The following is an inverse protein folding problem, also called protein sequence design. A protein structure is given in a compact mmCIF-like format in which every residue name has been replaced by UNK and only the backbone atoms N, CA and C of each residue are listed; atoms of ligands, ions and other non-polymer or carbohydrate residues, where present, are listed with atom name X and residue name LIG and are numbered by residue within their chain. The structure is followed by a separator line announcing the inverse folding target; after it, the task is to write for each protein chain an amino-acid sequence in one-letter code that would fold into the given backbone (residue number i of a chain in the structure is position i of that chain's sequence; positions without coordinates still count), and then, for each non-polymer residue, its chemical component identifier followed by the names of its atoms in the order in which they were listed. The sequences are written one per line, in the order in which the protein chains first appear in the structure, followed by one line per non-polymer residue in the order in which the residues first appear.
data_IF_687429833702
#
_entry.id   IF_687429833702
#
_cell.length_a   1.000
_cell.length_b   1.000
_cell.length_c   1.000
_cell.angle_alpha   90.00
_cell.angle_beta   90.00
_cell.angle_gamma   90.00
#
_symmetry.space_group_name_H-M   'P 1'
#
loop_
_entity.id
_entity.type
_entity.pdbx_description
1 polymer ?
#
# COMPACT_ATOMS: atom_id res chain seq x y z
N UNK A 1 17.76 16.31 22.33
CA UNK A 1 18.10 16.61 20.24
C UNK A 1 18.70 15.47 19.92
N UNK A 2 17.78 14.72 19.39
CA UNK A 2 17.85 13.38 18.59
C UNK A 2 18.94 13.43 17.50
N UNK A 3 20.16 12.98 17.12
CA UNK A 3 20.88 13.60 16.23
C UNK A 3 20.67 12.27 15.27
N UNK A 4 19.70 12.46 14.36
CA UNK A 4 19.41 11.72 13.35
C UNK A 4 20.60 11.29 12.18
N UNK A 5 20.87 10.02 12.18
CA UNK A 5 21.93 10.07 11.51
C UNK A 5 21.34 9.59 9.99
N UNK A 6 21.78 10.31 9.35
CA UNK A 6 21.16 10.42 7.81
C UNK A 6 22.50 9.48 7.18
N UNK A 7 22.02 8.18 6.84
CA UNK A 7 22.74 7.74 5.55
C UNK A 7 23.00 8.24 4.15
N UNK A 8 23.73 8.81 3.64
CA UNK A 8 23.82 9.10 2.38
C UNK A 8 24.42 7.89 1.14
N UNK A 9 23.60 7.26 0.22
CA UNK A 9 23.42 6.36 -0.56
C UNK A 9 23.80 7.07 -2.07
N UNK A 10 24.63 6.46 -2.67
CA UNK A 10 24.93 6.84 -3.96
C UNK A 10 23.77 6.21 -4.90
N UNK A 11 23.27 7.05 -5.56
CA UNK A 11 22.06 6.20 -6.23
C UNK A 11 22.37 6.17 -7.90
N UNK A 12 22.43 4.33 -8.36
CA UNK A 12 22.92 4.31 -9.38
C UNK A 12 22.07 4.46 -10.75
N UNK A 13 21.84 5.95 -11.05
CA UNK A 13 22.29 6.49 -12.33
C UNK A 13 22.93 8.30 -12.20
N UNK A 14 23.70 8.55 -12.84
CA UNK A 14 24.26 9.59 -12.92
C UNK A 14 23.84 11.01 -11.56
N UNK A 15 25.13 9.90 -10.41
CA UNK A 15 25.94 11.12 -9.66
C UNK A 15 24.78 11.96 -8.49
N UNK A 16 23.63 11.49 -8.75
CA UNK A 16 22.71 11.80 -7.96
C UNK A 16 22.70 11.86 -6.55
N UNK A 17 22.80 12.43 -5.07
CA UNK A 17 22.58 11.91 -3.72
C UNK A 17 21.40 11.77 -3.54
N UNK A 18 21.20 10.02 -3.75
CA UNK A 18 19.87 9.94 -2.90
C UNK A 18 19.66 9.65 -1.20
N UNK A 19 19.06 10.18 -1.06
CA UNK A 19 18.89 10.50 0.70
C UNK A 19 17.82 8.99 0.45
N UNK A 20 18.14 7.62 0.92
CA UNK A 20 17.64 6.72 2.00
C UNK A 20 16.94 6.99 3.43
N UNK A 21 15.62 7.32 3.59
CA UNK A 21 14.82 7.23 4.67
C UNK A 21 14.67 6.22 4.81
N UNK A 22 15.62 5.11 5.92
CA UNK A 22 15.28 3.68 6.19
C UNK A 22 14.34 4.54 7.36
N UNK A 23 13.17 4.33 7.39
CA UNK A 23 11.72 3.38 8.04
C UNK A 23 11.51 2.52 7.62
N UNK A 24 12.61 1.33 8.28
CA UNK A 24 12.65 -0.48 8.12
C UNK A 24 13.42 -1.03 7.49
N UNK A 25 14.75 -1.17 8.25
CA UNK A 25 15.83 -2.61 8.02
C UNK A 25 15.24 -3.50 7.48
N UNK A 26 15.65 -4.06 6.14
CA UNK A 26 15.88 -5.38 5.96
C UNK A 26 16.20 -6.63 6.50
N UNK A 27 15.23 -6.98 7.36
CA UNK A 27 15.48 -8.33 8.33
C UNK A 27 15.20 -8.99 7.86
N UNK A 28 15.53 -10.20 7.90
CA UNK A 28 15.10 -11.50 7.85
C UNK A 28 14.04 -11.92 8.65
N UNK A 29 12.75 -12.47 7.88
CA UNK A 29 11.64 -12.31 8.58
C UNK A 29 10.71 -10.68 8.71
N UNK A 30 10.81 -10.01 8.06
CA UNK A 30 10.14 -8.74 8.41
C UNK A 30 9.30 -8.72 7.57
N UNK A 31 8.90 -9.53 6.56
CA UNK A 31 7.78 -9.81 5.61
C UNK A 31 6.41 -10.53 6.11
N UNK A 32 5.23 -9.68 6.54
CA UNK A 32 4.27 -10.80 6.73
C UNK A 32 3.88 -11.64 5.53
N UNK A 33 3.63 -12.95 6.03
CA UNK A 33 3.16 -13.57 4.83
C UNK A 33 2.76 -13.23 3.64
N UNK A 34 3.31 -13.32 2.05
CA UNK A 34 2.49 -12.51 1.62
C UNK A 34 1.62 -12.91 0.84
N UNK A 35 0.18 -12.35 0.97
CA UNK A 35 -1.31 -12.71 0.40
C UNK A 35 -1.22 -12.92 -1.18
N UNK A 36 -0.23 -12.62 -1.56
CA UNK A 36 -0.25 -12.27 -3.22
C UNK A 36 0.51 -11.44 -3.64
N UNK A 37 0.03 -11.25 -5.10
CA UNK A 37 1.01 -10.03 -5.81
C UNK A 37 0.19 -8.78 -5.41
N UNK A 38 1.23 -7.37 -5.04
CA UNK A 38 0.28 -6.78 -4.96
C UNK A 38 1.13 -5.34 -6.64
N UNK A 39 -0.29 -5.10 -6.70
CA UNK A 39 -0.17 -4.02 -7.94
C UNK A 39 -0.95 -2.67 -7.80
N UNK A 40 -0.20 -1.67 -8.33
CA UNK A 40 -0.55 -0.23 -8.29
C UNK A 40 -1.67 -0.13 -9.06
N UNK A 41 -2.44 0.53 -8.25
CA UNK A 41 -4.28 0.82 -9.86
C UNK A 41 -4.40 2.24 -9.61
N UNK A 42 -4.95 3.06 -10.48
CA UNK A 42 -5.37 3.94 -10.71
C UNK A 42 -6.82 4.06 -10.82
N UNK A 43 -7.47 4.46 -9.92
CA UNK A 43 -8.99 4.53 -10.53
C UNK A 43 -9.47 5.80 -10.17
N UNK A 44 -10.46 5.92 -11.39
CA UNK A 44 -10.76 7.78 -11.22
C UNK A 44 -12.89 6.86 -10.86
N UNK A 45 -12.66 8.04 -10.21
CA UNK A 45 -14.71 8.03 -9.38
C UNK A 45 -15.08 9.38 -9.41
N UNK A 46 -16.22 9.27 -9.24
CA UNK A 46 -17.02 10.49 -8.96
C UNK A 46 -16.84 10.88 -7.23
N UNK A 47 -16.78 11.89 -6.83
CA UNK A 47 -16.69 12.66 -5.99
C UNK A 47 -17.67 11.62 -4.75
N UNK A 48 -18.63 11.94 -4.90
CA UNK A 48 -20.03 10.88 -4.21
C UNK A 48 -19.38 9.50 -4.05
N UNK A 49 -18.89 8.86 -4.88
CA UNK A 49 -18.43 7.47 -4.81
C UNK A 49 -17.00 7.19 -3.69
N UNK A 50 -16.24 8.05 -3.99
CA UNK A 50 -15.23 8.87 -3.42
C UNK A 50 -15.14 8.59 -1.21
N UNK A 51 -16.37 9.53 -1.22
CA UNK A 51 -16.98 9.85 0.16
C UNK A 51 -17.62 9.06 0.28
N UNK A 52 -18.10 8.29 0.19
CA UNK A 52 -18.80 7.26 0.41
C UNK A 52 -18.01 5.65 0.77
N UNK A 53 -16.93 5.73 0.07
CA UNK A 53 -15.81 4.96 0.40
C UNK A 53 -15.21 4.88 1.86
N UNK A 54 -14.74 6.45 1.83
CA UNK A 54 -14.15 7.23 3.00
C UNK A 54 -15.06 6.97 4.09
N UNK A 55 -16.08 6.93 4.18
CA UNK A 55 -16.79 7.03 4.91
C UNK A 55 -17.37 5.41 5.21
N UNK A 56 -17.40 4.46 4.47
CA UNK A 56 -17.31 2.90 5.36
C UNK A 56 -15.83 2.35 5.74
N UNK A 57 -14.90 2.89 5.25
CA UNK A 57 -13.20 2.92 5.62
C UNK A 57 -13.48 3.39 7.24
N UNK A 58 -13.72 4.50 7.23
CA UNK A 58 -14.10 4.94 8.93
C UNK A 58 -14.51 4.91 9.37
N UNK A 59 -15.72 4.03 9.24
CA UNK A 59 -16.82 3.67 10.52
C UNK A 59 -16.10 1.77 10.56
N UNK A 60 -15.71 1.55 9.32
CA UNK A 60 -14.79 -0.06 10.00
C UNK A 60 -13.52 0.07 10.01
N UNK A 61 -12.61 0.72 10.16
CA UNK A 61 -11.65 0.94 10.81
C UNK A 61 -10.60 0.30 9.80
N UNK A 62 -11.26 0.22 8.72
CA UNK A 62 -10.36 -0.75 7.47
C UNK A 62 -9.49 0.18 6.30
N UNK A 63 -8.09 0.05 6.01
CA UNK A 63 -7.73 0.42 4.75
C UNK A 63 -8.67 0.84 3.39
N UNK A 64 -8.55 1.84 2.48
CA UNK A 64 -9.40 1.45 1.07
C UNK A 64 -8.87 0.45 0.31
N UNK A 65 -7.51 0.12 0.59
CA UNK A 65 -6.87 -1.86 0.16
C UNK A 65 -7.98 -2.61 0.81
N UNK A 66 -8.32 -2.50 1.95
CA UNK A 66 -9.05 -3.74 2.57
C UNK A 66 -9.82 -3.35 1.82
N UNK A 67 -10.95 -2.51 1.67
CA UNK A 67 -12.61 -2.68 1.20
C UNK A 67 -12.11 -3.20 -0.13
N UNK A 68 -11.01 -2.40 -0.90
CA UNK A 68 -11.32 -2.88 -2.44
C UNK A 68 -10.94 -4.09 -2.81
N UNK A 69 -10.19 -4.67 -1.97
CA UNK A 69 -9.82 -5.78 -1.76
C UNK A 69 -11.17 -7.20 -1.76
N UNK A 70 -12.01 -6.77 -0.95
CA UNK A 70 -12.86 -7.61 -0.36
C UNK A 70 -13.80 -7.12 -1.46
N UNK A 71 -14.42 -6.11 -2.32
CA UNK A 71 -15.21 -5.87 -3.64
C UNK A 71 -14.40 -6.70 -4.35
N UNK A 72 -13.36 -6.74 -5.02
CA UNK A 72 -12.86 -8.00 -6.00
C UNK A 72 -13.05 -8.65 -5.51
N UNK A 73 -12.36 -9.34 -4.66
CA UNK A 73 -12.55 -11.05 -4.54
C UNK A 73 -14.10 -11.30 -4.04
N UNK A 74 -14.71 -10.60 -3.77
CA UNK A 74 -16.47 -10.94 -3.54
C UNK A 74 -16.96 -11.01 -5.01
N UNK A 75 -16.31 -10.17 -6.07
CA UNK A 75 -17.04 -10.16 -7.44
C UNK A 75 -16.22 -11.88 -8.58
N UNK A 76 -14.99 -11.98 -8.17
CA UNK A 76 -14.22 -13.35 -8.64
C UNK A 76 -14.83 -14.63 -7.90
N UNK A 77 -15.47 -14.36 -6.65
CA UNK A 77 -15.76 -15.66 -5.60
C UNK A 77 -17.06 -15.80 -6.20
N UNK A 78 -17.44 -15.37 -6.62
CA UNK A 78 -19.08 -15.83 -6.99
C UNK A 78 -18.88 -16.38 -8.75
N UNK A 79 -18.29 -15.95 -9.46
CA UNK A 79 -18.00 -16.41 -10.61
C UNK A 79 -17.06 -18.22 -10.38
N UNK A 80 -16.95 -18.75 -9.02
CA UNK A 80 -16.46 -20.07 -9.74
C UNK A 80 -17.26 -21.21 -8.84
N UNK A 81 -19.05 -20.11 -8.55
CA UNK A 81 -19.60 -21.59 -8.27
C UNK A 81 -20.77 -21.89 -9.46
N UNK A 82 -20.54 -21.08 -10.38
CA UNK A 82 -21.58 -21.35 -11.12
C UNK A 82 -21.23 -21.66 -12.59
#
# INVERSE_FOLDING_TARGET
MDDENIKIGLSNKEGQLGFMFTRGGHREGAGRKGIGVTKKVSLTLTAEIWEEIDRECEKGEISRSALFRTIIESHYYNEKDG
#
